data_IF_743995630510
#
_entry.id   IF_743995630510
#
_cell.length_a   1.000
_cell.length_b   1.000
_cell.length_c   1.000
_cell.angle_alpha   90.00
_cell.angle_beta   90.00
_cell.angle_gamma   90.00
#
_symmetry.space_group_name_H-M   'P 1'
#
loop_
_entity.id
_entity.type
_entity.pdbx_description
1 polymer ?
#
# COMPACT_ATOMS: atom_id res chain seq x y z
N UNK A 1 -21.40 51.34 85.82
CA UNK A 1 -19.82 52.00 85.52
C UNK A 1 -20.04 53.20 85.07
N UNK A 2 -20.68 53.61 83.97
CA UNK A 2 -20.41 55.09 83.01
C UNK A 2 -21.34 55.86 84.21
N UNK A 3 -22.43 55.40 84.63
CA UNK A 3 -23.43 56.59 85.22
C UNK A 3 -22.35 56.83 86.44
N UNK A 4 -21.88 56.09 87.16
CA UNK A 4 -21.18 56.00 88.60
C UNK A 4 -19.94 57.19 88.36
N UNK A 5 -19.35 57.06 86.69
CA UNK A 5 -18.27 57.99 86.35
C UNK A 5 -18.71 59.15 85.79
N UNK A 6 -19.69 59.29 85.25
CA UNK A 6 -20.74 60.77 85.17
C UNK A 6 -20.42 61.64 86.52
N UNK A 7 -21.21 60.85 87.42
CA UNK A 7 -21.91 61.73 88.75
C UNK A 7 -20.30 62.04 89.09
N UNK A 8 -19.55 61.53 89.38
CA UNK A 8 -18.22 61.89 89.95
C UNK A 8 -17.79 62.78 89.13
N UNK A 9 -17.30 62.81 87.77
CA UNK A 9 -16.94 63.99 86.96
C UNK A 9 -17.85 65.17 86.67
N UNK A 10 -19.23 65.42 87.21
CA UNK A 10 -19.99 66.03 87.88
C UNK A 10 -20.01 66.50 89.07
N UNK A 11 -19.50 66.04 90.07
CA UNK A 11 -19.28 66.33 91.50
C UNK A 11 -18.24 67.11 91.35
N UNK A 12 -16.90 66.89 90.41
CA UNK A 12 -15.34 67.39 90.46
C UNK A 12 -15.94 68.69 89.78
N UNK A 13 -16.70 68.91 88.67
CA UNK A 13 -16.43 70.22 87.67
C UNK A 13 -17.84 71.16 88.61
N UNK A 14 -18.65 71.16 89.54
CA UNK A 14 -19.07 71.93 90.42
C UNK A 14 -18.22 72.04 91.50
N UNK A 15 -17.11 71.83 91.57
CA UNK A 15 -16.44 72.35 92.22
C UNK A 15 -14.61 73.13 91.68
N UNK A 16 -15.27 72.86 90.55
CA UNK A 16 -13.92 73.45 89.39
C UNK A 16 -14.41 75.27 89.59
N UNK A 17 -12.69 75.82 89.21
CA UNK A 17 -13.05 77.41 89.13
C UNK A 17 -12.39 77.51 87.63
N UNK A 18 -12.42 78.62 86.91
CA UNK A 18 -11.60 79.52 85.60
C UNK A 18 -10.87 79.67 86.35
N UNK A 19 -9.60 78.93 85.60
CA UNK A 19 -7.83 79.68 86.02
C UNK A 19 -7.97 81.24 85.64
N UNK A 20 -8.45 81.86 85.24
CA UNK A 20 -8.18 82.99 84.82
C UNK A 20 -8.86 84.47 85.71
N UNK A 21 -10.09 83.94 86.38
CA UNK A 21 -10.87 84.45 87.15
C UNK A 21 -11.16 83.96 88.59
N UNK A 22 -11.19 82.74 88.53
CA UNK A 22 -11.37 81.90 90.19
C UNK A 22 -12.74 82.03 90.52
N UNK A 23 -13.40 82.45 89.48
CA UNK A 23 -15.00 81.46 89.79
C UNK A 23 -15.00 80.49 89.32
N UNK A 24 -16.52 80.00 90.07
CA UNK A 24 -16.66 78.41 90.14
C UNK A 24 -17.32 78.60 88.69
N UNK A 25 -17.61 77.08 87.98
CA UNK A 25 -17.72 77.17 86.41
C UNK A 25 -19.42 77.18 86.55
N UNK A 26 -20.11 77.66 85.89
CA UNK A 26 -21.30 77.95 86.04
C UNK A 26 -22.18 76.00 85.68
N UNK A 27 -23.04 76.12 86.94
CA UNK A 27 -23.88 74.40 86.35
C UNK A 27 -24.30 74.17 84.89
N UNK A 28 -25.39 75.36 84.22
CA UNK A 28 -25.26 75.53 83.09
C UNK A 28 -24.57 75.21 81.80
N UNK A 29 -23.37 75.46 82.23
CA UNK A 29 -22.19 75.15 81.49
C UNK A 29 -21.74 73.32 81.79
N UNK A 30 -21.78 73.07 82.39
CA UNK A 30 -21.37 71.79 83.63
C UNK A 30 -22.29 70.59 82.45
N UNK A 31 -23.67 71.23 82.90
CA UNK A 31 -24.66 70.26 81.99
C UNK A 31 -24.90 70.12 80.55
N UNK A 32 -24.33 71.66 79.52
CA UNK A 32 -24.13 71.27 78.20
C UNK A 32 -23.02 70.43 77.59
N UNK A 33 -21.70 70.79 78.53
CA UNK A 33 -20.55 69.70 78.33
C UNK A 33 -21.68 68.72 78.59
N UNK A 34 -21.80 67.78 79.32
CA UNK A 34 -22.27 66.45 79.98
C UNK A 34 -23.45 65.83 78.50
N UNK A 35 -24.20 66.78 78.28
CA UNK A 35 -24.74 66.69 76.72
C UNK A 35 -23.75 66.31 75.69
N UNK A 36 -23.52 67.87 75.26
CA UNK A 36 -22.38 67.25 74.17
C UNK A 36 -21.59 65.99 74.68
N UNK A 37 -20.80 65.45 75.36
CA UNK A 37 -20.18 64.29 75.83
C UNK A 37 -21.06 63.10 75.56
N UNK A 38 -22.32 63.20 76.36
CA UNK A 38 -23.33 62.00 75.78
C UNK A 38 -23.80 61.80 74.25
N UNK A 39 -24.12 63.20 73.28
CA UNK A 39 -23.95 62.82 72.42
C UNK A 39 -22.65 62.51 71.21
N UNK A 40 -21.70 62.78 71.88
CA UNK A 40 -20.15 62.04 71.15
C UNK A 40 -20.11 60.59 71.70
N UNK A 41 -20.13 60.30 73.03
CA UNK A 41 -20.24 58.60 73.50
C UNK A 41 -21.24 57.69 72.81
N UNK A 42 -22.47 58.40 72.00
CA UNK A 42 -23.43 57.90 71.08
C UNK A 42 -22.98 57.79 70.17
N UNK A 43 -22.41 58.78 69.00
CA UNK A 43 -21.30 58.99 67.86
C UNK A 43 -20.54 57.94 67.60
N UNK A 44 -19.92 57.55 68.81
CA UNK A 44 -18.72 57.13 68.81
C UNK A 44 -19.17 55.04 68.88
N UNK A 45 -20.05 55.00 69.52
CA UNK A 45 -20.93 53.70 69.46
C UNK A 45 -21.66 53.14 68.41
N UNK A 46 -21.89 54.02 68.03
CA UNK A 46 -22.35 53.96 66.66
C UNK A 46 -21.42 53.82 65.57
N UNK A 47 -20.22 54.27 65.36
CA UNK A 47 -19.41 54.44 64.56
C UNK A 47 -18.31 53.07 64.98
N UNK A 48 -18.33 52.68 66.05
CA UNK A 48 -17.47 51.05 66.57
C UNK A 48 -18.77 50.63 66.40
N UNK A 49 -19.73 50.27 66.54
CA UNK A 49 -21.44 49.36 65.83
C UNK A 49 -20.81 48.82 63.93
N UNK A 50 -20.73 50.13 63.32
CA UNK A 50 -20.38 49.95 61.84
C UNK A 50 -18.79 49.59 61.63
N UNK A 51 -17.82 49.80 61.98
CA UNK A 51 -17.14 49.58 62.15
C UNK A 51 -16.65 47.72 62.72
N UNK A 52 -17.15 47.32 63.71
CA UNK A 52 -16.97 45.67 63.62
C UNK A 52 -17.89 44.90 62.75
N UNK A 53 -19.23 45.69 62.04
CA UNK A 53 -19.81 45.02 61.19
C UNK A 53 -19.26 45.11 59.97
N UNK A 54 -18.29 46.44 59.67
CA UNK A 54 -17.33 46.20 58.16
C UNK A 54 -16.61 45.35 58.47
N UNK A 55 -15.63 45.02 59.82
CA UNK A 55 -14.36 44.15 59.87
C UNK A 55 -14.94 42.51 59.65
N UNK A 56 -16.24 42.45 60.14
CA UNK A 56 -16.95 41.12 60.29
C UNK A 56 -17.28 40.47 58.49
N UNK A 57 -18.09 41.52 57.62
CA UNK A 57 -18.12 41.50 56.50
C UNK A 57 -16.81 41.65 55.21
N UNK A 58 -15.95 42.39 55.47
CA UNK A 58 -14.36 41.90 55.04
C UNK A 58 -13.79 40.50 55.74
N UNK A 59 -13.69 40.04 56.51
CA UNK A 59 -13.64 38.50 57.17
C UNK A 59 -14.51 37.62 55.98
N UNK A 60 -15.67 37.70 55.94
CA UNK A 60 -16.62 37.13 55.04
C UNK A 60 -16.05 36.67 53.71
N UNK A 61 -16.17 38.16 52.99
CA UNK A 61 -15.39 38.63 51.80
C UNK A 61 -14.30 37.63 51.28
N UNK A 62 -12.87 38.09 52.27
CA UNK A 62 -11.68 37.43 51.69
C UNK A 62 -11.98 36.13 51.87
N UNK A 63 -12.51 35.01 52.89
CA UNK A 63 -12.63 34.19 53.25
C UNK A 63 -13.62 33.39 52.15
N UNK A 64 -14.52 34.25 51.28
CA UNK A 64 -15.22 33.71 50.05
C UNK A 64 -14.42 33.77 49.34
N UNK A 65 -13.84 34.82 48.50
CA UNK A 65 -12.56 34.67 48.06
C UNK A 65 -11.29 34.20 47.76
N UNK A 66 -10.73 33.93 49.18
CA UNK A 66 -10.12 32.27 49.05
C UNK A 66 -10.28 31.57 48.42
N UNK A 67 -11.93 30.56 49.17
CA UNK A 67 -12.68 29.30 48.69
C UNK A 67 -12.14 29.43 46.99
N UNK A 68 -12.78 30.46 46.51
CA UNK A 68 -12.98 30.85 45.16
C UNK A 68 -12.04 30.58 44.05
N UNK A 69 -10.42 30.78 45.06
CA UNK A 69 -8.55 30.84 44.37
C UNK A 69 -8.84 29.48 44.08
N UNK A 70 -8.61 29.04 45.41
CA UNK A 70 -8.29 27.44 45.67
C UNK A 70 -9.29 26.77 44.79
N UNK A 71 -10.48 27.13 44.51
CA UNK A 71 -10.79 26.10 43.79
C UNK A 71 -10.63 26.03 42.25
N UNK A 72 -10.71 27.35 41.71
CA UNK A 72 -10.22 27.72 40.37
C UNK A 72 -8.73 27.10 40.14
N UNK A 73 -7.70 27.24 41.03
CA UNK A 73 -6.65 27.24 40.91
C UNK A 73 -6.66 25.17 40.08
N UNK A 74 -7.09 24.65 41.17
CA UNK A 74 -7.32 23.27 41.39
C UNK A 74 -7.97 22.88 40.02
N UNK A 75 -9.74 23.44 39.44
CA UNK A 75 -9.45 22.96 38.20
C UNK A 75 -8.42 23.32 37.10
N UNK A 76 -8.43 24.31 37.04
CA UNK A 76 -6.85 24.73 36.11
C UNK A 76 -5.71 24.19 35.32
N UNK A 77 -5.63 23.47 37.12
CA UNK A 77 -4.95 22.22 37.13
C UNK A 77 -5.03 20.70 36.60
N UNK A 78 -6.06 20.83 37.05
CA UNK A 78 -6.61 19.39 36.50
C UNK A 78 -7.02 19.14 34.64
N UNK A 79 -7.05 20.34 34.41
CA UNK A 79 -7.69 20.37 32.55
C UNK A 79 -6.57 20.82 32.12
N UNK A 80 -5.27 21.05 32.94
CA UNK A 80 -4.01 21.25 31.76
C UNK A 80 -3.49 20.19 32.00
N UNK A 81 -3.39 19.26 33.05
CA UNK A 81 -2.78 17.63 33.30
C UNK A 81 -3.77 17.28 32.06
N UNK A 82 -4.64 17.13 32.44
CA UNK A 82 -5.60 16.50 31.25
C UNK A 82 -5.74 16.88 29.74
N UNK A 83 -5.42 17.76 29.58
CA UNK A 83 -4.55 18.52 28.12
C UNK A 83 -3.11 17.59 27.85
N UNK A 84 -2.80 17.39 28.83
CA UNK A 84 -1.33 16.97 28.57
C UNK A 84 -0.95 16.11 27.78
N UNK A 85 -2.26 14.78 28.76
CA UNK A 85 -2.62 13.53 28.84
C UNK A 85 -2.93 12.81 26.98
N UNK A 86 -3.81 14.04 26.66
CA UNK A 86 -4.65 14.04 25.33
C UNK A 86 -3.74 14.58 24.54
N UNK A 87 -2.54 15.06 24.39
CA UNK A 87 -1.86 15.33 23.58
C UNK A 87 -0.72 14.61 23.47
N UNK A 88 0.02 13.47 24.57
CA UNK A 88 0.92 12.67 24.49
C UNK A 88 0.11 11.38 24.31
N UNK A 89 -0.98 10.99 24.65
CA UNK A 89 -1.81 9.72 23.53
C UNK A 89 -1.94 10.30 22.16
N UNK A 90 -1.99 11.67 21.73
CA UNK A 90 -2.21 11.81 19.89
C UNK A 90 -0.90 11.68 19.61
N UNK A 91 -0.16 12.05 20.25
CA UNK A 91 1.28 12.01 19.80
C UNK A 91 1.87 10.45 19.57
N UNK A 92 1.83 9.65 20.74
CA UNK A 92 2.02 7.93 20.45
C UNK A 92 0.90 7.73 18.93
N UNK A 93 -0.59 8.02 19.03
CA UNK A 93 -1.24 7.54 17.58
C UNK A 93 -0.24 7.73 16.50
N UNK A 94 0.23 9.45 16.85
CA UNK A 94 0.98 10.30 14.92
C UNK A 94 2.03 8.69 15.15
N UNK A 95 2.59 8.62 16.09
CA UNK A 95 3.70 7.73 15.92
C UNK A 95 3.83 6.28 15.91
N UNK A 96 3.10 5.71 16.23
CA UNK A 96 2.10 4.28 15.42
C UNK A 96 2.08 4.34 14.22
N UNK A 97 1.26 5.38 13.86
CA UNK A 97 0.78 5.90 12.60
C UNK A 97 1.65 5.65 11.39
N UNK A 98 3.23 6.40 11.92
CA UNK A 98 4.02 6.92 11.00
C UNK A 98 4.59 5.55 10.94
N UNK A 99 5.09 4.41 11.72
CA UNK A 99 5.76 3.33 11.45
C UNK A 99 4.49 2.56 10.57
N UNK A 100 4.05 2.58 10.78
CA UNK A 100 2.77 1.53 10.23
C UNK A 100 2.93 2.22 8.36
N UNK A 101 2.92 3.74 8.45
CA UNK A 101 3.16 4.30 6.80
C UNK A 101 4.43 3.56 6.42
N UNK A 102 5.62 3.65 7.38
CA UNK A 102 6.58 3.28 6.54
C UNK A 102 7.08 2.13 6.51
N UNK A 103 6.31 1.18 7.35
CA UNK A 103 6.04 -0.29 6.82
C UNK A 103 5.54 -0.44 5.59
N UNK A 104 4.23 0.20 5.38
CA UNK A 104 3.86 -0.03 4.02
C UNK A 104 4.39 0.50 3.07
N UNK A 105 5.64 1.62 3.28
CA UNK A 105 6.24 2.15 1.81
C UNK A 105 7.65 1.05 1.63
N UNK A 106 8.15 0.23 2.92
CA UNK A 106 8.62 -0.71 2.51
C UNK A 106 8.17 -1.55 1.65
N UNK A 107 6.89 -2.35 2.21
CA UNK A 107 6.43 -3.56 1.19
C UNK A 107 6.41 -2.81 -0.08
N UNK A 108 5.63 -1.78 -0.67
CA UNK A 108 5.38 -0.97 -1.75
C UNK A 108 6.78 -1.02 -2.37
N UNK A 109 7.57 -0.55 -2.13
CA UNK A 109 9.22 -0.52 -2.84
C UNK A 109 9.42 -2.22 -3.05
N UNK A 110 9.02 -3.59 -2.09
CA UNK A 110 9.84 -4.69 -2.61
C UNK A 110 8.43 -5.14 -3.50
N UNK A 111 7.32 -4.83 -3.29
CA UNK A 111 6.41 -5.42 -4.11
C UNK A 111 6.80 -4.88 -5.98
N UNK A 112 6.54 -3.44 -5.83
CA UNK A 112 7.17 -2.97 -7.19
C UNK A 112 8.60 -3.42 -7.98
N UNK A 113 9.84 -4.21 -7.11
CA UNK A 113 10.80 -4.57 -7.61
C UNK A 113 9.96 -6.07 -8.15
N UNK A 114 9.84 -6.68 -7.17
CA UNK A 114 9.21 -7.91 -7.52
C UNK A 114 8.70 -8.19 -8.83
N UNK A 115 7.59 -6.87 -8.88
CA UNK A 115 6.85 -7.08 -10.38
C UNK A 115 7.75 -6.50 -11.55
N UNK A 116 8.28 -6.09 -11.37
CA UNK A 116 9.69 -5.66 -12.39
C UNK A 116 10.50 -6.86 -12.62
N UNK A 117 11.06 -7.59 -11.95
CA UNK A 117 11.61 -8.92 -11.87
C UNK A 117 10.45 -9.60 -12.91
N UNK A 118 9.26 -9.98 -12.19
CA UNK A 118 8.51 -10.56 -12.89
C UNK A 118 8.32 -10.06 -14.78
N UNK A 119 8.04 -9.21 -14.74
CA UNK A 119 7.80 -8.44 -15.82
C UNK A 119 8.84 -9.05 -17.13
N UNK A 120 10.39 -9.21 -16.36
CA UNK A 120 11.74 -8.86 -17.21
C UNK A 120 11.14 -10.72 -17.87
N UNK A 121 11.04 -11.61 -16.80
CA UNK A 121 11.06 -12.92 -16.95
C UNK A 121 10.19 -13.49 -18.07
N UNK A 122 8.63 -12.67 -17.86
CA UNK A 122 7.44 -12.63 -18.79
C UNK A 122 8.07 -12.45 -20.42
N UNK A 123 8.87 -11.31 -20.31
CA UNK A 123 8.90 -10.90 -21.53
C UNK A 123 10.07 -11.62 -22.15
N UNK A 124 11.19 -12.44 -21.62
CA UNK A 124 12.25 -13.37 -21.82
C UNK A 124 11.72 -14.24 -22.51
N UNK A 125 10.90 -15.37 -21.52
CA UNK A 125 9.97 -16.58 -21.78
C UNK A 125 9.22 -16.31 -23.00
N UNK A 126 8.58 -15.23 -23.29
CA UNK A 126 7.69 -14.77 -24.47
C UNK A 126 9.00 -14.53 -25.56
N UNK A 127 9.97 -14.13 -25.55
CA UNK A 127 10.66 -13.94 -26.80
C UNK A 127 11.23 -15.63 -26.91
N UNK A 128 12.13 -16.25 -26.00
CA UNK A 128 11.87 -17.68 -26.70
C UNK A 128 10.60 -18.97 -27.27
N UNK A 129 9.61 -18.44 -26.43
CA UNK A 129 8.38 -18.71 -27.12
C UNK A 129 8.05 -18.37 -28.09
N UNK A 130 8.39 -17.32 -28.47
CA UNK A 130 7.92 -17.08 -30.17
C UNK A 130 9.21 -17.52 -31.16
N UNK A 131 10.54 -17.40 -30.51
CA UNK A 131 12.44 -17.95 -31.70
C UNK A 131 11.44 -19.69 -31.64
N UNK A 132 10.71 -20.09 -30.71
CA UNK A 132 10.24 -22.00 -30.92
C UNK A 132 9.36 -22.09 -31.70
N UNK A 133 7.98 -21.08 -31.70
CA UNK A 133 6.94 -20.76 -32.47
C UNK A 133 7.65 -20.42 -33.91
N UNK A 134 8.15 -19.91 -34.39
CA UNK A 134 8.90 -19.66 -35.42
C UNK A 134 9.64 -20.84 -36.29
N UNK A 135 10.73 -21.56 -35.21
CA UNK A 135 10.72 -22.82 -36.10
C UNK A 135 9.98 -23.72 -36.25
N UNK A 136 9.38 -23.80 -35.38
CA UNK A 136 8.07 -25.00 -35.71
C UNK A 136 7.25 -24.46 -36.41
N UNK A 137 6.79 -23.44 -37.34
CA UNK A 137 6.27 -22.83 -38.25
C UNK A 137 7.33 -23.36 -39.55
N UNK A 138 8.68 -23.17 -39.36
CA UNK A 138 9.48 -23.75 -41.08
C UNK A 138 9.61 -25.21 -40.34
N UNK A 139 9.30 -26.34 -39.62
CA UNK A 139 9.61 -27.23 -39.40
C UNK A 139 8.64 -27.48 -40.13
N UNK A 140 7.54 -27.20 -39.62
CA UNK A 140 5.89 -27.82 -40.71
C UNK A 140 5.68 -27.22 -41.95
N UNK A 141 6.09 -26.59 -42.23
CA UNK A 141 6.55 -25.98 -44.38
C UNK A 141 7.46 -27.37 -44.67
N UNK A 142 8.71 -27.39 -44.33
CA UNK A 142 9.55 -28.74 -44.69
C UNK A 142 9.48 -29.64 -44.48
N UNK A 143 8.04 -30.16 -43.42
CA UNK A 143 7.26 -31.36 -43.85
C UNK A 143 6.45 -31.37 -44.40
N UNK A 144 5.78 -30.28 -44.96
CA UNK A 144 4.98 -30.67 -46.05
C UNK A 144 5.52 -30.90 -47.51
N UNK A 145 6.45 -29.45 -47.40
CA UNK A 145 7.80 -29.80 -48.84
C UNK A 145 8.47 -31.29 -49.00
N UNK A 146 8.71 -31.95 -47.82
CA UNK A 146 9.10 -33.60 -47.41
C UNK A 146 7.74 -34.65 -48.11
N UNK A 147 6.69 -34.14 -47.69
CA UNK A 147 5.92 -35.21 -48.37
C UNK A 147 5.30 -35.00 -49.43
N UNK A 148 5.15 -34.05 -50.11
CA UNK A 148 5.11 -33.71 -51.66
C UNK A 148 6.20 -34.10 -51.90
N UNK A 149 7.47 -33.90 -51.96
CA UNK A 149 8.18 -34.85 -52.78
C UNK A 149 8.42 -36.47 -52.99
N UNK A 150 8.20 -36.92 -51.62
CA UNK A 150 7.25 -38.44 -51.45
C UNK A 150 6.52 -38.61 -52.19
N UNK A 151 5.02 -37.89 -52.27
CA UNK A 151 4.75 -38.08 -53.63
C UNK A 151 4.77 -38.22 -54.61
N UNK A 152 5.31 -37.16 -54.78
CA UNK A 152 6.19 -37.12 -56.58
C UNK A 152 6.86 -38.37 -57.27
N UNK A 153 7.91 -38.69 -56.36
CA UNK A 153 8.70 -39.78 -56.76
C UNK A 153 7.82 -41.04 -56.45
N UNK A 154 6.46 -41.17 -55.49
CA UNK A 154 6.16 -42.40 -55.43
C UNK A 154 5.41 -42.54 -56.91
N UNK A 155 4.70 -41.56 -57.43
CA UNK A 155 3.92 -41.38 -58.63
C UNK A 155 5.08 -41.73 -59.78
N UNK A 156 6.53 -41.14 -60.37
CA UNK A 156 6.97 -41.32 -61.05
C UNK A 156 7.71 -42.60 -60.78
N UNK A 157 7.81 -43.34 -59.97
CA UNK A 157 8.07 -44.57 -59.79
C UNK A 157 7.09 -45.13 -60.20
N UNK A 158 5.73 -45.07 -60.02
CA UNK A 158 4.64 -46.04 -60.37
C UNK A 158 4.29 -45.90 -61.64
N UNK A 159 4.70 -45.33 -62.23
CA UNK A 159 4.89 -44.85 -64.20
C UNK A 159 5.56 -45.86 -64.61
N UNK A 160 7.01 -45.78 -64.05
CA UNK A 160 8.28 -46.25 -64.55
C UNK A 160 7.82 -47.87 -64.42
N UNK A 161 7.40 -47.87 -63.41
CA UNK A 161 6.87 -49.39 -63.20
C UNK A 161 5.95 -50.07 -63.96
N UNK A 162 4.70 -49.04 -64.73
CA UNK A 162 4.13 -49.12 -65.77
C UNK A 162 4.80 -49.19 -66.73
N UNK A 163 5.45 -49.05 -67.29
CA UNK A 163 6.01 -48.12 -67.92
C UNK A 163 6.92 -49.70 -68.74
N UNK A 164 7.77 -50.11 -68.03
CA UNK A 164 8.58 -51.35 -67.49
C UNK A 164 7.76 -52.83 -67.90
N UNK A 165 6.55 -53.18 -67.24
CA UNK A 165 5.33 -53.69 -67.21
C UNK A 165 5.16 -53.59 -68.78
N UNK A 166 4.81 -52.58 -69.14
CA UNK A 166 4.13 -52.71 -70.89
C UNK A 166 5.60 -53.03 -71.97
N UNK A 167 6.83 -52.93 -71.46
CA UNK A 167 7.89 -52.99 -72.43
C UNK A 167 8.27 -54.62 -72.05
N UNK A 168 7.82 -55.07 -70.85
CA UNK A 168 8.20 -56.63 -71.00
C UNK A 168 7.32 -57.46 -71.59
N UNK A 169 5.98 -56.68 -71.56
CA UNK A 169 4.95 -57.45 -72.20
C UNK A 169 5.48 -57.50 -73.70
N UNK A 170 5.49 -56.62 -74.30
CA UNK A 170 5.49 -55.92 -75.90
C UNK A 170 6.74 -57.17 -76.33
N UNK A 171 7.95 -57.01 -75.17
CA UNK A 171 9.11 -58.06 -75.72
C UNK A 171 9.16 -59.28 -74.96
N UNK A 172 8.12 -59.77 -74.28
CA UNK A 172 7.68 -61.02 -74.25
C UNK A 172 7.75 -62.03 -75.01
N UNK A 173 7.72 -61.65 -76.20
CA UNK A 173 7.50 -62.64 -77.44
C UNK A 173 9.17 -63.38 -77.71
N UNK A 174 9.88 -61.63 -77.93
CA UNK A 174 11.39 -61.83 -78.11
C UNK A 174 11.98 -62.16 -76.83
N UNK A 175 11.97 -62.10 -75.74
CA UNK A 175 12.77 -62.82 -74.17
C UNK A 175 12.00 -64.45 -74.27
N UNK A 176 11.31 -65.12 -75.18
CA UNK A 176 10.98 -66.43 -75.36
C UNK A 176 11.78 -67.42 -75.85
N UNK A 177 12.16 -67.89 -74.49
CA UNK A 177 13.64 -68.77 -74.87
C UNK A 177 13.27 -70.17 -75.55
N UNK A 178 12.18 -70.31 -75.92
CA UNK A 178 11.34 -71.30 -77.09
C UNK A 178 11.80 -70.47 -78.26
N UNK A 179 11.22 -69.55 -78.52
CA UNK A 179 11.67 -68.35 -79.86
C UNK A 179 13.20 -68.58 -79.94
N UNK A 180 14.07 -67.84 -79.51
CA UNK A 180 15.35 -67.69 -79.49
C UNK A 180 15.92 -69.32 -79.74
N UNK A 181 15.90 -70.17 -79.27
CA UNK A 181 15.96 -71.73 -79.35
C UNK A 181 15.54 -72.09 -80.73
N UNK A 182 14.85 -71.73 -81.30
CA UNK A 182 14.08 -71.94 -82.97
C UNK A 182 14.69 -71.38 -83.83
N UNK A 183 15.17 -69.86 -83.51
CA UNK A 183 15.78 -69.16 -84.51
C UNK A 183 17.42 -69.66 -84.73
N UNK A 184 17.97 -70.25 -83.35
CA UNK A 184 19.29 -71.05 -83.42
C UNK A 184 19.09 -71.76 -83.90
N UNK A 185 17.64 -72.93 -84.17
CA UNK A 185 17.89 -74.52 -85.01
C UNK A 185 17.86 -74.19 -85.87
N UNK A 186 16.74 -73.05 -86.55
CA UNK A 186 17.04 -73.06 -87.96
C UNK A 186 17.82 -71.81 -88.24
N UNK A 187 18.88 -71.32 -87.87
CA UNK A 187 20.15 -70.69 -88.55
C UNK A 187 20.90 -72.19 -88.61
N UNK A 188 21.37 -72.73 -87.79
CA UNK A 188 21.86 -73.91 -87.81
C UNK A 188 21.81 -74.86 -88.69
N UNK A 189 20.41 -74.71 -89.15
CA UNK A 189 19.55 -75.35 -90.18
C UNK A 189 19.83 -75.19 -91.68
N UNK A 190 19.58 -73.57 -91.94
CA UNK A 190 20.24 -73.16 -92.75
C UNK A 190 21.98 -73.40 -93.28
N UNK A 191 22.58 -72.84 -92.35
CA UNK A 191 24.30 -73.50 -92.40
C UNK A 191 24.68 -74.68 -93.40
N UNK A 192 23.77 -76.12 -92.65
CA UNK A 192 23.59 -77.14 -92.73
C UNK A 192 23.29 -77.40 -94.26
N UNK A 193 22.32 -76.66 -94.78
CA UNK A 193 21.77 -76.58 -96.02
C UNK A 193 22.54 -76.02 -96.90
N UNK A 194 23.15 -74.64 -96.43
CA UNK A 194 24.27 -74.27 -97.28
C UNK A 194 25.47 -75.17 -97.65
N UNK A 195 25.92 -75.77 -96.78
CA UNK A 195 26.90 -77.11 -96.55
C UNK A 195 26.75 -78.21 -97.43
N UNK A 196 25.18 -78.69 -97.81
CA UNK A 196 24.90 -79.39 -98.24
C UNK A 196 24.66 -79.43 -100.07
N UNK A 197 24.36 -78.05 -100.11
CA UNK A 197 24.40 -77.41 -101.86
C UNK A 197 26.02 -77.22 -101.97
N UNK A 198 26.99 -76.87 -101.14
CA UNK A 198 27.98 -76.56 -101.41
C UNK A 198 28.45 -78.28 -101.68
N UNK A 199 28.20 -79.32 -100.98
CA UNK A 199 28.99 -80.12 -101.23
C UNK A 199 28.32 -81.29 -102.58
N UNK A 200 26.78 -80.94 -103.02
CA UNK A 200 26.36 -81.01 -104.14
C UNK A 200 26.69 -80.43 -105.14
N UNK A 201 26.77 -79.58 -105.14
CA UNK A 201 27.76 -78.59 -106.32
C UNK A 201 29.36 -78.98 -106.60
N UNK A 202 29.91 -79.33 -105.50
CA UNK A 202 30.98 -80.55 -105.86
C UNK A 202 30.93 -81.83 -106.09
N UNK A 203 30.17 -82.24 -106.14
CA UNK A 203 29.59 -83.45 -106.68
C UNK A 203 29.30 -83.75 -108.28
N UNK A 204 28.70 -82.57 -108.38
CA UNK A 204 27.70 -82.33 -109.59
C UNK A 204 29.34 -81.94 -110.45
N UNK A 205 30.23 -80.79 -109.57
CA UNK A 205 31.13 -80.66 -110.42
C UNK A 205 32.53 -81.61 -110.55
N UNK A 206 31.89 -82.85 -109.74
CA UNK A 206 32.97 -84.49 -110.20
C UNK A 206 32.47 -85.24 -110.78
N UNK A 207 30.86 -84.99 -111.49
CA UNK A 207 30.22 -85.94 -112.34
C UNK A 207 29.89 -85.33 -114.14
N UNK A 208 30.79 -84.17 -114.36
CA UNK A 208 30.99 -83.58 -115.62
C UNK A 208 32.07 -83.20 -115.54
#
# INVERSE_FOLDING_TARGET
>A
CRDSFQEFKRQIARHAEYARTGKKIQEKIIQEVEEFELDKDAEVEEVRGSNISLKNRLAKLEQALRNKDELAENLHVIDFEQLKIENQQLNEKIEERNEELHKLRKKTVVTVQIITHMREKVQFVQKEYQETKEKLATLDQDLGAQRDLVTKTKHERDEHRQEYAALKQQTGIMNSEHLTKDFKDRADRIKELKDQISQLKKRHGQMS
#
